data_IF_397191643965
#
_entry.id   IF_397191643965
#
_cell.length_a   1.000
_cell.length_b   1.000
_cell.length_c   1.000
_cell.angle_alpha   90.00
_cell.angle_beta   90.00
_cell.angle_gamma   90.00
#
_symmetry.space_group_name_H-M   'P 1'
#
loop_
_entity.id
_entity.type
_entity.pdbx_description
1 polymer ?
#
# COMPACT_ATOMS: atom_id res chain seq x y z
N UNK A 1 -12.82 18.94 -35.77
CA UNK A 1 -12.16 20.21 -35.70
C UNK A 1 -11.69 20.01 -34.42
N UNK A 2 -12.46 20.11 -33.10
CA UNK A 2 -12.19 20.41 -31.63
C UNK A 2 -11.37 19.18 -30.99
N UNK A 3 -11.16 17.75 -31.58
CA UNK A 3 -10.22 16.51 -31.19
C UNK A 3 -9.19 16.99 -31.52
N UNK A 4 -8.75 17.92 -32.78
CA UNK A 4 -7.36 17.94 -33.43
C UNK A 4 -6.79 19.02 -32.59
N UNK A 5 -7.80 20.08 -32.36
CA UNK A 5 -6.95 21.74 -31.68
C UNK A 5 -7.07 20.58 -30.05
N UNK A 6 -7.78 20.29 -29.54
CA UNK A 6 -7.70 19.18 -28.22
C UNK A 6 -6.28 19.15 -27.79
N UNK A 7 -5.85 17.31 -29.19
CA UNK A 7 -5.00 16.51 -29.48
C UNK A 7 -3.49 18.03 -29.33
N UNK A 8 -3.43 19.08 -30.07
CA UNK A 8 -2.21 19.68 -30.36
C UNK A 8 -1.94 20.65 -29.07
N UNK A 9 -3.16 21.00 -28.33
CA UNK A 9 -3.18 22.00 -27.27
C UNK A 9 -2.59 20.85 -26.14
N UNK A 10 -2.69 19.70 -26.07
CA UNK A 10 -2.14 18.58 -24.95
C UNK A 10 -0.68 18.40 -24.83
N UNK A 11 -0.50 17.85 -26.25
CA UNK A 11 0.91 18.07 -26.74
C UNK A 11 2.12 19.42 -26.55
N UNK A 12 1.84 20.89 -26.90
CA UNK A 12 1.95 21.81 -26.72
C UNK A 12 2.49 22.02 -25.18
N UNK A 13 1.13 22.15 -23.94
CA UNK A 13 1.29 22.28 -23.00
C UNK A 13 2.07 21.26 -21.94
N UNK A 14 2.60 19.76 -22.66
CA UNK A 14 3.46 18.66 -22.19
C UNK A 14 4.71 19.16 -22.65
N UNK A 15 4.79 19.58 -24.02
CA UNK A 15 6.35 19.79 -24.41
C UNK A 15 6.66 21.30 -23.62
N UNK A 16 6.29 21.91 -23.70
CA UNK A 16 6.45 23.14 -22.44
C UNK A 16 6.20 23.00 -21.00
N UNK A 17 5.70 22.10 -20.56
CA UNK A 17 5.94 21.60 -18.82
C UNK A 17 7.57 20.78 -19.20
N UNK A 18 7.58 20.06 -19.87
CA UNK A 18 8.99 19.43 -20.29
C UNK A 18 10.29 19.98 -20.11
N UNK A 19 10.06 20.93 -21.41
CA UNK A 19 11.23 21.85 -21.76
C UNK A 19 11.42 22.85 -20.70
N UNK A 20 10.53 23.47 -19.73
CA UNK A 20 10.81 23.49 -18.12
C UNK A 20 11.31 22.98 -17.33
N UNK A 21 11.00 21.49 -17.20
CA UNK A 21 11.70 20.57 -16.19
C UNK A 21 12.80 20.15 -16.63
N UNK A 22 12.84 19.91 -17.59
CA UNK A 22 14.12 20.18 -18.28
C UNK A 22 15.57 20.45 -17.50
N UNK A 23 14.97 21.77 -17.84
CA UNK A 23 16.09 22.74 -17.45
C UNK A 23 15.87 22.46 -15.30
N UNK A 24 15.12 22.08 -14.46
CA UNK A 24 15.26 21.47 -13.44
C UNK A 24 16.25 20.25 -12.90
N UNK A 25 15.79 19.16 -13.89
CA UNK A 25 15.86 18.18 -13.67
C UNK A 25 17.47 17.81 -13.60
N UNK A 26 18.69 18.36 -14.18
CA UNK A 26 19.34 18.28 -14.90
C UNK A 26 20.95 18.71 -13.43
N UNK A 27 20.58 18.70 -11.77
CA UNK A 27 21.15 18.62 -10.49
C UNK A 27 20.43 17.26 -9.82
N UNK A 28 19.19 16.74 -10.24
CA UNK A 28 18.74 15.73 -8.97
C UNK A 28 19.55 14.54 -9.59
N UNK A 29 19.85 13.76 -8.24
CA UNK A 29 20.74 12.43 -8.29
C UNK A 29 19.70 11.45 -7.53
N UNK A 30 19.13 10.36 -7.99
CA UNK A 30 18.40 9.14 -7.64
C UNK A 30 18.99 8.96 -5.79
N UNK A 31 18.20 8.86 -4.82
CA UNK A 31 18.73 8.60 -3.86
C UNK A 31 18.95 6.86 -3.67
N UNK A 32 19.94 6.77 -3.06
CA UNK A 32 20.40 4.99 -2.96
C UNK A 32 19.61 5.18 -2.03
N UNK A 33 18.90 3.81 -1.93
CA UNK A 33 17.88 3.42 -0.98
C UNK A 33 19.33 2.81 0.29
N UNK A 34 18.93 3.47 1.15
CA UNK A 34 19.90 3.06 2.73
C UNK A 34 19.56 2.05 3.59
N UNK A 35 18.21 2.27 4.04
CA UNK A 35 17.34 1.10 4.51
C UNK A 35 15.82 1.65 4.53
N UNK A 36 14.64 1.26 5.34
CA UNK A 36 13.71 1.67 5.82
C UNK A 36 13.75 1.79 7.13
N UNK A 37 13.76 3.24 7.92
CA UNK A 37 14.09 3.75 9.00
C UNK A 37 14.01 2.26 9.74
N UNK A 38 12.69 2.21 9.95
CA UNK A 38 11.49 1.15 10.92
C UNK A 38 12.32 -0.17 11.13
N UNK A 39 12.09 -0.32 9.52
CA UNK A 39 13.05 -1.87 9.58
C UNK A 39 14.50 -2.17 10.37
N UNK A 40 15.43 -0.67 10.43
CA UNK A 40 16.41 -1.02 10.80
C UNK A 40 16.24 -0.77 12.21
N UNK A 41 15.01 -0.08 12.97
CA UNK A 41 15.27 -0.24 14.17
C UNK A 41 14.33 -1.43 15.07
N UNK A 42 13.29 -2.30 14.19
CA UNK A 42 12.99 -3.62 14.41
C UNK A 42 14.41 -4.79 14.18
N UNK A 43 15.21 -4.57 13.42
CA UNK A 43 16.16 -5.38 13.35
C UNK A 43 16.92 -5.06 14.33
N UNK A 44 17.74 -4.10 15.01
CA UNK A 44 18.21 -3.69 16.27
C UNK A 44 17.99 -4.22 17.45
N UNK A 45 16.49 -4.20 17.93
CA UNK A 45 15.86 -4.88 18.77
C UNK A 45 14.98 -6.17 18.46
N UNK A 46 16.09 -6.85 17.58
CA UNK A 46 16.09 -8.23 17.08
C UNK A 46 14.66 -8.72 16.76
N UNK A 47 13.43 -8.53 16.32
CA UNK A 47 11.85 -8.48 16.25
C UNK A 47 12.39 -9.33 14.75
N UNK A 48 12.05 -10.52 14.85
CA UNK A 48 11.54 -11.27 13.32
C UNK A 48 10.97 -10.50 12.57
N UNK A 49 11.79 -10.55 11.16
CA UNK A 49 10.93 -9.92 9.89
C UNK A 49 10.67 -11.08 9.38
N UNK A 50 9.37 -11.17 8.47
CA UNK A 50 9.08 -12.37 6.93
C UNK A 50 10.53 -12.36 6.65
N UNK A 51 10.50 -13.97 5.78
CA UNK A 51 11.05 -14.20 4.59
C UNK A 51 11.29 -13.00 3.34
N UNK A 52 10.21 -12.70 2.95
CA UNK A 52 9.77 -11.75 2.32
C UNK A 52 10.31 -10.76 2.51
N UNK A 53 10.07 -10.11 3.31
CA UNK A 53 10.69 -8.63 3.79
C UNK A 53 11.88 -8.79 3.85
N UNK A 54 12.93 -9.74 4.51
CA UNK A 54 14.03 -9.69 4.87
C UNK A 54 15.24 -10.22 2.94
N UNK A 55 14.33 -10.65 1.95
CA UNK A 55 14.76 -10.80 0.68
C UNK A 55 14.42 -9.88 0.15
N UNK A 56 13.33 -8.88 0.54
CA UNK A 56 13.32 -7.66 -0.61
C UNK A 56 13.88 -6.70 -0.05
N UNK A 57 14.68 -6.68 1.12
CA UNK A 57 15.89 -5.93 2.20
C UNK A 57 16.77 -5.68 1.30
N UNK A 58 17.12 -7.45 1.12
CA UNK A 58 18.58 -7.52 0.90
C UNK A 58 18.65 -7.06 -0.84
N UNK A 59 17.48 -7.04 -1.57
CA UNK A 59 17.31 -6.76 -2.98
C UNK A 59 17.67 -5.20 -3.15
N UNK A 60 16.83 -4.29 -2.61
CA UNK A 60 16.68 -2.79 -2.46
C UNK A 60 18.03 -1.70 -1.66
N UNK A 61 18.53 -2.61 -0.76
CA UNK A 61 19.25 -1.83 0.11
C UNK A 61 20.59 -1.71 -0.67
N UNK A 62 21.15 -0.36 -0.96
CA UNK A 62 22.05 0.07 -1.99
C UNK A 62 21.66 0.31 -3.81
N UNK A 63 19.83 0.04 -3.79
CA UNK A 63 20.14 0.09 -5.07
C UNK A 63 19.79 1.72 -5.92
N UNK A 64 20.27 1.94 -7.17
CA UNK A 64 19.90 2.98 -7.12
C UNK A 64 19.50 2.66 -8.65
N UNK A 65 18.39 3.08 -8.72
CA UNK A 65 17.34 2.72 -10.48
C UNK A 65 17.97 3.42 -11.43
N UNK A 66 19.08 4.44 -11.46
CA UNK A 66 19.32 5.19 -12.14
C UNK A 66 20.79 4.51 -12.61
N UNK A 67 21.53 3.53 -12.33
CA UNK A 67 22.30 2.22 -12.08
C UNK A 67 22.12 1.92 -13.91
N UNK A 68 23.22 0.94 -14.20
CA UNK A 68 22.84 0.36 -15.52
C UNK A 68 22.69 -1.04 -15.12
N UNK A 69 21.67 -1.85 -16.14
CA UNK A 69 21.14 -2.60 -15.98
C UNK A 69 19.30 -3.04 -15.32
N UNK A 70 18.93 -1.40 -15.00
CA UNK A 70 18.03 -1.23 -15.19
C UNK A 70 17.02 -0.60 -16.39
N UNK A 71 15.58 -1.24 -16.72
CA UNK A 71 14.53 -0.92 -17.59
C UNK A 71 13.43 -0.40 -17.33
N UNK A 72 12.97 0.47 -17.83
CA UNK A 72 11.30 1.28 -17.76
C UNK A 72 10.39 1.04 -18.73
N UNK A 73 9.69 -0.17 -18.97
CA UNK A 73 9.10 -0.54 -19.95
C UNK A 73 7.70 -0.16 -20.35
N UNK A 74 6.83 0.11 -19.20
CA UNK A 74 5.86 0.03 -19.01
C UNK A 74 4.94 1.23 -17.95
N UNK A 75 4.19 1.66 -18.33
CA UNK A 75 3.31 2.45 -17.50
C UNK A 75 1.86 1.75 -17.47
N UNK A 76 1.48 1.38 -16.36
CA UNK A 76 0.12 0.51 -15.98
C UNK A 76 -0.72 1.09 -15.00
N UNK A 77 -1.75 1.01 -14.79
CA UNK A 77 -2.95 1.22 -14.05
C UNK A 77 -3.63 2.51 -14.60
N UNK A 78 -5.16 2.12 -14.15
CA UNK A 78 -5.84 3.23 -14.81
C UNK A 78 -6.21 4.57 -14.29
N UNK A 79 -6.52 4.42 -13.34
CA UNK A 79 -6.20 6.10 -12.55
C UNK A 79 -5.25 5.87 -11.79
N UNK A 80 -4.46 4.83 -11.74
CA UNK A 80 -2.79 4.95 -10.69
C UNK A 80 -1.90 4.99 -11.93
N UNK A 81 -0.60 5.35 -11.55
CA UNK A 81 0.14 5.35 -13.11
C UNK A 81 1.32 4.49 -12.47
N UNK A 82 1.78 3.46 -12.43
CA UNK A 82 3.13 2.73 -12.17
C UNK A 82 4.02 2.45 -12.93
N UNK A 83 5.30 2.54 -12.97
CA UNK A 83 6.30 2.47 -13.86
C UNK A 83 7.12 1.18 -12.99
N UNK A 84 6.50 -0.15 -14.20
CA UNK A 84 6.89 -1.38 -14.00
C UNK A 84 8.61 -1.37 -14.16
N UNK A 85 9.13 -1.81 -13.44
CA UNK A 85 11.14 -1.61 -13.30
C UNK A 85 11.70 -3.35 -13.74
N UNK A 86 12.25 -3.57 -14.45
CA UNK A 86 12.72 -4.58 -15.02
C UNK A 86 14.59 -4.64 -14.77
N UNK A 87 15.28 -5.41 -14.60
CA UNK A 87 16.63 -5.35 -14.45
C UNK A 87 16.93 -6.85 -15.47
N UNK A 88 18.13 -6.43 -16.00
CA UNK A 88 18.62 -7.28 -16.87
C UNK A 88 18.94 -8.22 -16.65
N UNK A 89 18.40 -9.88 -16.79
CA UNK A 89 19.03 -10.77 -16.40
C UNK A 89 19.37 -12.02 -17.62
N UNK A 90 20.76 -12.38 -17.28
CA UNK A 90 21.20 -12.81 -18.48
C UNK A 90 20.86 -14.32 -18.54
N UNK A 91 19.80 -14.76 -17.54
CA UNK A 91 19.39 -16.18 -17.06
C UNK A 91 18.29 -16.21 -17.89
N UNK A 92 17.52 -15.12 -17.97
CA UNK A 92 16.07 -15.29 -18.99
C UNK A 92 16.33 -15.53 -20.19
N UNK A 93 16.62 -16.30 -20.61
CA UNK A 93 16.92 -16.45 -22.49
C UNK A 93 15.67 -15.69 -23.28
N UNK A 94 14.91 -15.61 -22.86
CA UNK A 94 13.42 -15.45 -23.68
C UNK A 94 13.31 -13.55 -23.85
N UNK A 95 13.47 -13.00 -22.19
CA UNK A 95 13.21 -11.57 -22.80
C UNK A 95 14.35 -10.68 -21.78
N UNK A 96 15.15 -11.62 -21.52
CA UNK A 96 16.52 -10.93 -20.84
C UNK A 96 16.66 -10.35 -19.89
N UNK A 97 15.51 -10.28 -18.88
CA UNK A 97 15.02 -9.16 -17.98
C UNK A 97 13.92 -9.74 -17.02
N UNK A 98 14.62 -9.80 -15.90
CA UNK A 98 13.35 -10.06 -14.71
C UNK A 98 12.81 -8.82 -13.73
N UNK A 99 11.95 -8.99 -13.89
CA UNK A 99 10.82 -8.18 -13.07
C UNK A 99 11.36 -7.73 -11.55
N UNK A 100 11.33 -6.49 -10.86
CA UNK A 100 12.33 -6.06 -10.00
C UNK A 100 11.14 -5.26 -9.14
N UNK A 101 10.44 -4.59 -9.58
CA UNK A 101 9.39 -3.75 -8.74
C UNK A 101 8.51 -2.58 -9.77
N UNK A 102 7.82 -2.25 -9.07
CA UNK A 102 6.80 -1.07 -9.65
C UNK A 102 7.30 0.03 -8.37
N UNK A 103 7.45 1.40 -9.21
CA UNK A 103 7.46 2.66 -8.59
C UNK A 103 6.35 3.16 -9.09
N UNK A 104 5.30 4.15 -7.56
CA UNK A 104 4.22 4.57 -7.69
C UNK A 104 4.44 5.50 -7.19
N UNK A 105 3.68 6.83 -8.05
CA UNK A 105 3.55 8.26 -7.73
C UNK A 105 2.56 8.08 -7.31
N UNK A 106 2.33 9.56 -6.51
CA UNK A 106 0.95 9.85 -5.25
C UNK A 106 -0.23 10.37 -6.70
N UNK A 107 -1.38 10.00 -6.00
CA UNK A 107 -2.68 10.98 -6.47
C UNK A 107 -3.68 10.11 -5.87
N UNK A 108 -4.95 11.00 -6.17
CA UNK A 108 -6.50 10.64 -5.05
C UNK A 108 -6.62 9.20 -5.42
N UNK A 109 -6.03 8.16 -5.78
CA UNK A 109 -6.58 6.89 -5.64
C UNK A 109 -4.97 6.02 -5.23
N UNK A 110 -3.89 6.56 -5.45
CA UNK A 110 -2.97 6.01 -4.86
C UNK A 110 -1.59 6.70 -3.93
N UNK A 111 -1.87 6.38 -2.80
CA UNK A 111 -1.34 7.28 -2.09
C UNK A 111 0.07 6.65 -1.38
N UNK A 112 1.43 6.82 -1.69
CA UNK A 112 3.02 6.17 -1.77
C UNK A 112 3.06 6.08 -0.18
N UNK A 113 2.75 7.26 0.75
CA UNK A 113 2.85 7.23 1.91
C UNK A 113 1.95 6.17 3.01
N UNK A 114 0.88 6.41 2.37
CA UNK A 114 -0.02 5.12 2.84
C UNK A 114 0.53 3.85 2.74
N UNK A 115 1.31 3.27 1.48
CA UNK A 115 1.56 1.97 0.67
C UNK A 115 2.84 2.16 1.84
N UNK A 116 3.67 2.84 2.12
CA UNK A 116 4.75 3.01 2.93
C UNK A 116 4.38 2.33 4.63
N UNK A 117 3.05 3.41 5.01
CA UNK A 117 2.74 3.23 6.29
C UNK A 117 2.11 1.96 6.44
N UNK A 118 1.46 1.77 5.83
CA UNK A 118 1.14 0.43 5.76
C UNK A 118 1.86 -0.92 6.47
N UNK A 119 2.98 -1.30 5.43
CA UNK A 119 3.83 -1.84 5.75
C UNK A 119 4.68 -1.54 6.79
N UNK A 120 5.22 -0.34 7.00
CA UNK A 120 6.23 -0.20 7.92
C UNK A 120 5.25 -0.36 9.25
N UNK A 121 3.27 0.09 9.47
CA UNK A 121 3.19 -0.66 10.47
C UNK A 121 2.69 -2.17 10.56
N UNK A 122 2.65 -2.79 9.61
CA UNK A 122 2.30 -3.98 9.90
C UNK A 122 3.67 -4.69 10.03
N UNK A 123 4.78 -3.99 9.84
CA UNK A 123 6.26 -4.83 10.24
C UNK A 123 6.30 -4.68 11.79
N UNK A 124 6.18 -3.60 12.65
CA UNK A 124 5.93 -2.77 13.84
C UNK A 124 5.07 -4.04 14.57
N UNK A 125 3.94 -4.22 14.13
CA UNK A 125 2.96 -5.33 14.68
C UNK A 125 3.30 -6.87 14.53
N UNK A 126 4.41 -6.97 13.72
CA UNK A 126 4.42 -8.55 13.72
C UNK A 126 3.85 -9.57 12.40
N UNK A 127 3.50 -8.55 11.34
CA UNK A 127 2.53 -9.11 10.08
C UNK A 127 2.96 -8.60 8.81
N UNK A 128 3.89 -8.11 8.84
CA UNK A 128 4.65 -7.75 7.36
C UNK A 128 4.97 -8.67 6.13
N UNK A 129 4.29 -9.95 6.40
CA UNK A 129 4.47 -11.18 5.27
C UNK A 129 2.75 -11.08 4.40
N UNK A 130 2.04 -10.66 5.57
CA UNK A 130 0.61 -9.95 4.70
C UNK A 130 0.25 -8.72 3.75
N UNK A 131 1.64 -7.62 3.67
CA UNK A 131 1.96 -6.35 3.48
C UNK A 131 2.94 -6.63 1.86
N UNK A 132 2.44 -6.13 1.19
CA UNK A 132 3.69 -6.01 0.24
C UNK A 132 4.92 -5.24 0.75
N UNK A 133 5.89 -5.57 0.57
CA UNK A 133 7.00 -4.29 1.00
C UNK A 133 6.80 -3.24 0.32
N UNK A 134 7.19 -2.15 0.67
CA UNK A 134 7.20 -0.66 0.15
C UNK A 134 8.09 0.44 0.93
N UNK A 135 8.26 1.47 0.12
CA UNK A 135 9.52 2.26 0.94
C UNK A 135 9.41 3.82 -0.55
N UNK A 136 10.19 4.62 0.65
CA UNK A 136 9.59 5.92 -0.27
C UNK A 136 11.22 5.89 -1.18
N UNK A 137 11.13 6.11 -2.49
CA UNK A 137 11.84 6.28 -3.24
C UNK A 137 11.58 7.97 -4.11
N UNK A 138 13.37 8.31 -4.60
CA UNK A 138 13.11 9.76 -5.39
C UNK A 138 13.71 9.03 -6.54
N UNK A 139 12.94 9.03 -7.74
CA UNK A 139 13.11 8.81 -8.95
C UNK A 139 14.83 9.77 -9.50
N UNK A 140 15.80 9.04 -10.04
CA UNK A 140 16.95 9.48 -10.39
C UNK A 140 16.25 10.20 -12.00
N UNK A 141 17.22 11.04 -12.76
CA UNK A 141 17.39 11.60 -14.04
C UNK A 141 16.98 10.65 -15.27
N UNK A 142 17.53 9.40 -15.13
CA UNK A 142 17.24 8.42 -16.07
C UNK A 142 15.58 7.95 -15.90
N UNK A 143 15.02 7.79 -14.81
CA UNK A 143 13.79 6.76 -14.45
C UNK A 143 12.78 7.74 -14.74
N UNK A 144 13.39 9.02 -14.46
CA UNK A 144 12.34 10.05 -14.94
C UNK A 144 12.13 10.44 -16.19
N UNK A 145 13.13 10.35 -16.99
CA UNK A 145 13.38 10.61 -18.20
C UNK A 145 12.29 9.40 -19.40
N UNK A 146 12.67 8.39 -18.80
CA UNK A 146 11.85 6.89 -18.79
C UNK A 146 10.46 7.18 -19.10
N UNK A 147 9.66 7.59 -17.70
CA UNK A 147 8.44 8.25 -17.18
C UNK A 147 7.86 8.90 -17.99
N UNK A 148 8.65 10.12 -18.23
CA UNK A 148 8.74 11.09 -19.22
C UNK A 148 7.96 10.35 -21.08
N UNK A 149 9.00 9.72 -21.16
CA UNK A 149 8.74 8.94 -22.71
C UNK A 149 8.02 7.95 -23.34
N UNK A 150 7.46 7.14 -22.07
CA UNK A 150 6.54 6.29 -21.72
C UNK A 150 5.29 6.93 -21.76
N UNK A 151 5.31 8.23 -21.24
CA UNK A 151 3.64 8.60 -21.37
C UNK A 151 3.69 9.66 -22.10
N UNK A 152 4.61 9.91 -23.09
CA UNK A 152 4.67 11.00 -24.51
C UNK A 152 4.05 9.83 -25.64
N UNK A 153 4.55 7.85 -25.24
CA UNK A 153 3.87 7.08 -26.41
C UNK A 153 2.40 6.79 -25.88
N UNK A 154 2.47 7.00 -24.59
CA UNK A 154 0.36 6.38 -24.12
C UNK A 154 -0.11 7.52 -25.32
N UNK A 155 0.21 8.91 -25.09
CA UNK A 155 -0.53 9.90 -25.38
C UNK A 155 -0.72 10.25 -27.11
N UNK A 156 0.24 9.36 -27.51
CA UNK A 156 0.48 9.30 -28.98
C UNK A 156 -0.58 8.38 -29.73
N UNK A 157 -0.86 7.14 -29.21
CA UNK A 157 -1.23 5.92 -29.42
C UNK A 157 -2.97 5.86 -29.01
N UNK A 158 -3.29 6.93 -28.87
CA UNK A 158 -5.02 6.94 -28.27
C UNK A 158 -6.29 7.61 -29.27
N UNK A 159 -7.17 6.88 -29.38
CA UNK A 159 -8.19 6.99 -29.97
C UNK A 159 -9.49 7.83 -29.06
N UNK A 160 -10.20 8.65 -29.62
CA UNK A 160 -11.60 9.88 -28.89
C UNK A 160 -12.47 8.46 -28.02
N UNK A 161 -12.25 9.02 -27.10
CA UNK A 161 -13.69 8.27 -26.09
C UNK A 161 -13.35 7.65 -24.91
N UNK A 162 -11.59 7.35 -24.57
CA UNK A 162 -11.51 6.67 -23.32
C UNK A 162 -11.10 7.41 -22.05
N UNK A 163 -12.55 7.63 -21.31
CA UNK A 163 -13.09 8.98 -20.08
C UNK A 163 -11.54 8.24 -19.48
N UNK A 164 -11.23 7.04 -19.03
CA UNK A 164 -9.39 6.60 -17.82
C UNK A 164 -8.56 7.97 -18.86
N UNK A 165 -8.38 8.55 -20.19
CA UNK A 165 -7.31 9.02 -20.19
C UNK A 165 -7.66 10.72 -19.75
N UNK A 166 -9.14 11.09 -19.88
CA UNK A 166 -9.50 12.54 -19.77
C UNK A 166 -8.78 12.60 -17.96
N UNK A 167 -8.57 12.07 -16.94
CA UNK A 167 -9.09 12.01 -15.70
C UNK A 167 -7.46 12.09 -15.89
N UNK A 168 -6.63 11.04 -16.43
CA UNK A 168 -4.78 10.32 -16.23
C UNK A 168 -3.85 12.04 -16.69
N UNK A 169 -4.44 12.32 -18.17
CA UNK A 169 -3.54 13.80 -18.45
C UNK A 169 -3.08 14.68 -17.60
N UNK A 170 -4.27 15.59 -16.87
CA UNK A 170 -3.90 16.69 -16.24
C UNK A 170 -3.30 16.14 -15.08
N UNK A 171 -3.43 14.82 -14.41
CA UNK A 171 -2.52 14.78 -12.81
C UNK A 171 -1.25 14.35 -13.48
N UNK A 172 -1.10 13.75 -14.70
CA UNK A 172 0.29 13.53 -14.99
C UNK A 172 1.23 14.59 -15.15
N UNK A 173 0.35 15.90 -15.91
CA UNK A 173 1.52 16.91 -16.15
C UNK A 173 1.45 17.70 -14.90
N UNK A 174 0.55 17.72 -13.96
CA UNK A 174 0.81 18.62 -12.28
C UNK A 174 2.18 17.68 -11.78
N UNK A 175 2.70 16.88 -12.19
CA UNK A 175 3.78 15.80 -11.66
C UNK A 175 4.89 15.79 -12.20
N UNK A 176 4.65 16.04 -13.96
CA UNK A 176 6.30 16.49 -14.73
C UNK A 176 6.56 17.93 -13.94
N UNK A 177 6.00 18.83 -13.73
CA UNK A 177 6.54 20.06 -13.28
C UNK A 177 6.84 20.30 -11.77
N UNK A 178 7.28 19.18 -11.23
CA UNK A 178 8.09 19.44 -9.81
C UNK A 178 8.70 18.13 -9.40
N UNK A 179 10.27 17.95 -9.53
CA UNK A 179 11.01 17.26 -9.81
C UNK A 179 11.70 18.17 -8.34
N UNK A 180 11.84 16.84 -7.48
CA UNK A 180 12.07 15.20 -7.64
C UNK A 180 10.68 14.84 -7.73
N UNK A 181 11.00 13.53 -8.35
CA UNK A 181 9.65 12.92 -8.10
C UNK A 181 9.58 11.89 -6.71
N UNK A 182 9.35 11.88 -6.13
CA UNK A 182 8.97 11.43 -4.64
C UNK A 182 7.79 10.22 -4.69
N UNK A 183 8.00 9.22 -4.49
CA UNK A 183 6.62 8.29 -4.24
C UNK A 183 7.32 7.10 -3.64
N UNK A 184 6.62 5.71 -3.83
CA UNK A 184 7.11 4.28 -3.70
C UNK A 184 7.43 3.67 -4.30
N UNK A 185 8.97 2.67 -4.03
CA UNK A 185 8.73 1.61 -4.31
C UNK A 185 8.46 0.56 -3.97
N UNK A 186 7.56 -0.71 -4.25
CA UNK A 186 7.12 -1.64 -4.00
C UNK A 186 7.74 -2.87 -4.95
N UNK A 187 8.04 -3.93 -3.57
CA UNK A 187 8.25 -5.00 -4.49
C UNK A 187 7.65 -5.85 -5.72
N UNK A 188 8.46 -6.46 -5.90
CA UNK A 188 7.81 -7.19 -6.67
C UNK A 188 6.84 -7.94 -6.17
N UNK A 189 5.31 -7.98 -7.23
CA UNK A 189 4.00 -8.87 -6.38
C UNK A 189 4.56 -10.79 -6.23
N UNK A 190 4.00 -11.21 -5.36
CA UNK A 190 4.71 -12.64 -4.98
C UNK A 190 3.94 -13.28 -6.18
N UNK A 191 4.68 -14.38 -6.82
CA UNK A 191 4.55 -15.06 -8.38
C UNK A 191 3.15 -15.95 -8.24
N UNK A 192 2.95 -16.42 -6.77
CA UNK A 192 1.53 -17.04 -7.30
C UNK A 192 0.62 -16.32 -6.76
N UNK A 193 0.77 -14.49 -6.08
CA UNK A 193 -0.54 -13.54 -6.23
C UNK A 193 -1.75 -13.99 -6.77
N UNK A 194 -2.75 -14.18 -6.54
CA UNK A 194 -4.40 -13.96 -7.26
C UNK A 194 -5.05 -12.73 -6.40
N UNK A 195 -6.26 -12.41 -7.09
CA UNK A 195 -7.07 -11.58 -6.50
C UNK A 195 -8.51 -12.38 -6.02
N UNK A 196 -8.49 -11.85 -4.58
CA UNK A 196 -9.73 -12.71 -4.12
C UNK A 196 -11.25 -12.01 -4.22
N UNK A 197 -12.02 -12.29 -5.43
CA UNK A 197 -13.51 -11.43 -5.73
C UNK A 197 -14.11 -11.70 -4.85
N UNK A 198 -14.46 -13.04 -4.26
CA UNK A 198 -15.79 -13.34 -3.34
C UNK A 198 -15.58 -13.01 -1.82
N UNK A 199 -14.47 -11.91 -1.70
CA UNK A 199 -14.86 -11.42 -0.42
C UNK A 199 -15.59 -9.83 -0.55
N UNK A 200 -15.69 -9.30 -1.67
CA UNK A 200 -15.75 -7.96 -2.07
C UNK A 200 -17.69 -8.42 -2.35
N UNK A 201 -18.23 -7.98 -1.70
CA UNK A 201 -19.47 -7.66 -2.16
C UNK A 201 -20.08 -6.32 -2.73
N UNK A 202 -20.28 -6.26 -3.95
CA UNK A 202 -20.47 -4.65 -4.82
C UNK A 202 -21.66 -4.60 -5.90
N UNK A 203 -22.51 -4.06 -5.06
CA UNK A 203 -23.76 -3.96 -5.71
C UNK A 203 -23.96 -3.20 -7.11
N UNK A 204 -24.72 -3.88 -8.28
CA UNK A 204 -24.46 -2.87 -9.47
C UNK A 204 -24.62 -1.79 -9.43
N UNK A 205 -23.49 -0.76 -10.05
CA UNK A 205 -24.17 0.36 -10.07
C UNK A 205 -23.29 1.71 -8.34
N UNK A 206 -23.29 0.88 -7.50
CA UNK A 206 -22.80 1.41 -6.41
C UNK A 206 -21.34 1.89 -6.95
N UNK A 207 -21.27 3.15 -6.21
CA UNK A 207 -19.57 3.57 -6.52
C UNK A 207 -18.79 3.15 -5.28
N UNK A 208 -19.41 2.43 -4.30
CA UNK A 208 -18.55 1.82 -3.01
C UNK A 208 -19.01 0.27 -2.91
N UNK A 209 -18.21 -0.55 -2.68
CA UNK A 209 -18.88 -2.17 -2.01
C UNK A 209 -18.49 -2.61 -0.75
N UNK A 210 -18.78 -3.63 0.37
CA UNK A 210 -18.51 -3.92 1.51
C UNK A 210 -17.86 -5.59 1.53
N UNK A 211 -17.34 -6.14 2.45
CA UNK A 211 -17.16 -7.16 2.87
C UNK A 211 -18.49 -8.25 2.34
N UNK A 212 -18.47 -9.18 1.81
CA UNK A 212 -19.36 -10.40 1.99
C UNK A 212 -20.08 -10.89 3.19
N UNK A 213 -20.78 -10.48 3.18
CA UNK A 213 -20.93 -11.41 5.32
C UNK A 213 -21.14 -12.82 5.26
N UNK A 214 -21.13 -13.36 4.17
CA UNK A 214 -21.96 -15.14 4.30
C UNK A 214 -20.15 -15.50 3.97
N UNK A 215 -19.08 -14.94 3.49
CA UNK A 215 -17.69 -15.49 3.31
C UNK A 215 -17.42 -15.85 4.69
N UNK A 216 -16.60 -17.35 4.61
CA UNK A 216 -16.36 -17.94 5.96
C UNK A 216 -15.69 -17.18 6.59
N UNK A 217 -14.40 -16.18 6.21
CA UNK A 217 -13.63 -15.06 6.74
C UNK A 217 -13.98 -14.31 7.64
N UNK A 218 -15.19 -13.53 7.16
CA UNK A 218 -15.45 -12.52 7.17
C UNK A 218 -16.59 -13.00 8.51
N UNK A 219 -17.43 -14.08 8.25
CA UNK A 219 -18.32 -14.36 9.15
C UNK A 219 -17.43 -14.94 10.66
N UNK A 220 -16.46 -15.52 10.40
CA UNK A 220 -15.37 -15.69 11.52
C UNK A 220 -14.81 -14.26 12.08
N UNK A 221 -15.16 -13.56 11.48
CA UNK A 221 -14.16 -12.25 12.31
C UNK A 221 -15.64 -11.38 12.94
N UNK A 222 -16.71 -12.05 12.94
CA UNK A 222 -17.45 -11.56 14.02
C UNK A 222 -18.00 -11.61 15.22
N UNK A 223 -17.55 -11.08 16.15
CA UNK A 223 -17.23 -11.75 17.70
C UNK A 223 -18.68 -11.88 18.14
N UNK A 224 -20.08 -12.11 18.31
CA UNK A 224 -21.54 -12.79 17.94
C UNK A 224 -21.08 -14.25 17.11
N UNK A 225 -20.29 -14.63 16.59
CA UNK A 225 -19.89 -15.93 15.69
C UNK A 225 -19.23 -16.61 16.09
N UNK A 226 -19.42 -18.13 16.23
CA UNK A 226 -18.23 -19.12 16.84
C UNK A 226 -16.93 -18.55 16.55
N UNK A 227 -16.11 -19.01 17.11
CA UNK A 227 -14.87 -18.99 16.85
C UNK A 227 -14.61 -20.08 15.65
N UNK A 228 -13.36 -19.72 15.14
CA UNK A 228 -12.63 -20.90 14.02
C UNK A 228 -11.76 -21.49 14.84
N UNK A 229 -11.89 -22.70 14.55
CA UNK A 229 -10.46 -23.67 14.85
C UNK A 229 -9.61 -23.85 14.16
N UNK A 230 -8.43 -24.19 14.57
CA UNK A 230 -7.55 -24.22 14.02
C UNK A 230 -7.26 -25.51 13.33
N UNK A 231 -6.56 -25.43 12.11
CA UNK A 231 -6.19 -26.49 10.66
C UNK A 231 -7.43 -26.90 10.08
N UNK A 232 -8.61 -26.06 10.11
CA UNK A 232 -9.85 -26.08 9.92
C UNK A 232 -9.69 -25.44 8.22
N UNK A 233 -9.42 -25.98 7.14
CA UNK A 233 -8.81 -25.87 5.88
C UNK A 233 -10.47 -25.02 5.34
N UNK A 234 -10.17 -23.90 4.37
CA UNK A 234 -10.92 -23.57 3.84
C UNK A 234 -10.70 -23.13 2.28
N UNK A 235 -12.11 -23.52 1.00
CA UNK A 235 -11.39 -23.39 -0.06
C UNK A 235 -11.56 -22.10 -0.31
N UNK A 236 -10.80 -21.49 -0.91
CA UNK A 236 -10.74 -19.70 -1.46
C UNK A 236 -11.28 -19.62 -2.84
N UNK A 237 -10.69 -19.96 -3.12
CA UNK A 237 -11.08 -19.75 -4.75
C UNK A 237 -10.05 -21.26 -5.67
N UNK A 238 -10.03 -21.43 -6.84
CA UNK A 238 -9.95 -22.55 -7.54
C UNK A 238 -8.15 -22.57 -7.25
N UNK A 239 -7.70 -23.47 -6.96
CA UNK A 239 -6.13 -23.69 -6.51
C UNK A 239 -5.60 -23.27 -5.23
N UNK A 240 -6.70 -22.02 -4.50
CA UNK A 240 -6.51 -21.84 -3.22
C UNK A 240 -6.87 -22.40 -1.91
N UNK A 241 -6.51 -23.03 -1.10
CA UNK A 241 -7.03 -23.57 0.13
C UNK A 241 -5.70 -23.07 1.11
N UNK A 242 -6.74 -22.56 2.25
CA UNK A 242 -5.85 -22.01 3.37
C UNK A 242 -6.43 -22.26 4.66
N UNK A 243 -5.91 -22.09 5.61
CA UNK A 243 -6.41 -22.56 7.66
C UNK A 243 -7.23 -21.32 7.48
N UNK A 244 -8.15 -21.52 8.32
CA UNK A 244 -9.55 -20.54 8.23
C UNK A 244 -9.18 -19.40 9.96
N UNK A 245 -8.38 -19.82 10.77
CA UNK A 245 -7.90 -19.32 12.20
C UNK A 245 -6.84 -18.47 11.17
N UNK A 246 -6.15 -18.89 10.63
CA UNK A 246 -4.86 -18.25 10.37
C UNK A 246 -5.29 -16.93 9.07
N UNK A 247 -5.88 -17.59 8.28
CA UNK A 247 -6.56 -16.28 7.82
C UNK A 247 -7.56 -15.39 8.15
N UNK A 248 -8.32 -15.71 9.26
CA UNK A 248 -8.89 -14.85 10.02
C UNK A 248 -7.89 -13.58 10.74
N UNK A 249 -6.95 -14.06 11.21
CA UNK A 249 -5.54 -13.89 11.87
C UNK A 249 -5.30 -12.73 11.44
N UNK A 250 -4.88 -12.91 9.71
CA UNK A 250 -3.95 -12.17 8.53
C UNK A 250 -4.93 -11.08 8.85
N UNK A 251 -6.40 -11.31 8.32
CA UNK A 251 -7.66 -10.36 7.67
C UNK A 251 -7.83 -9.45 8.95
N UNK A 252 -8.52 -10.00 10.21
CA UNK A 252 -8.19 -9.37 11.53
C UNK A 252 -7.58 -7.84 11.47
N UNK A 253 -5.87 -8.28 11.13
CA UNK A 253 -4.85 -6.99 10.93
C UNK A 253 -5.37 -6.10 9.98
N UNK A 254 -5.56 -6.70 8.71
CA UNK A 254 -5.90 -5.97 7.57
C UNK A 254 -6.62 -5.02 7.74
N UNK A 255 -8.14 -5.27 8.19
CA UNK A 255 -9.00 -4.47 8.62
C UNK A 255 -8.77 -3.34 9.76
N UNK A 256 -7.89 -3.73 10.80
CA UNK A 256 -7.53 -3.08 11.92
C UNK A 256 -6.44 -1.76 11.33
N UNK A 257 -5.71 -2.20 10.33
CA UNK A 257 -5.07 -1.09 9.53
C UNK A 257 -6.22 -0.36 8.88
N UNK A 258 -6.70 -1.21 7.59
CA UNK A 258 -7.91 -0.44 7.50
C UNK A 258 -8.62 0.53 8.28
N UNK A 259 -9.30 1.08 8.98
CA UNK A 259 -9.67 1.58 9.89
C UNK A 259 -8.82 2.52 10.30
N UNK A 260 -6.89 2.49 10.91
CA UNK A 260 -5.55 3.29 11.01
C UNK A 260 -5.52 4.31 10.11
N UNK A 261 -5.75 3.83 8.91
CA UNK A 261 -5.35 4.19 7.54
C UNK A 261 -6.10 4.90 6.75
N UNK A 262 -7.79 4.74 7.23
CA UNK A 262 -8.81 4.84 6.35
C UNK A 262 -8.93 4.16 4.72
N UNK A 263 -8.91 2.92 4.72
CA UNK A 263 -8.79 2.68 3.28
C UNK A 263 -10.47 2.49 3.23
N UNK A 264 -10.37 3.50 1.85
CA UNK A 264 -11.73 3.41 1.28
C UNK A 264 -12.33 2.57 0.43
N UNK A 265 -11.47 1.71 -0.53
CA UNK A 265 -11.28 1.18 -1.65
C UNK A 265 -11.10 -0.43 -1.68
N UNK A 266 -10.87 -1.05 -0.18
CA UNK A 266 -10.18 -2.24 0.03
C UNK A 266 -11.25 -3.30 -0.97
N UNK A 267 -12.90 -2.91 -1.13
CA UNK A 267 -13.40 -3.82 -1.58
C UNK A 267 -14.30 -3.10 -3.27
N UNK A 268 -13.82 -2.17 -3.20
CA UNK A 268 -14.11 -1.29 -4.69
C UNK A 268 -14.02 -1.73 -6.30
N UNK A 269 -12.67 -2.33 -6.06
CA UNK A 269 -12.04 -2.86 -7.29
C UNK A 269 -11.41 -4.18 -6.79
N UNK A 270 -11.90 -4.67 -5.90
CA UNK A 270 -11.28 -6.07 -5.62
C UNK A 270 -9.65 -5.88 -4.73
N UNK A 271 -9.50 -5.20 -4.20
CA UNK A 271 -8.16 -5.16 -3.30
C UNK A 271 -7.71 -6.06 -2.22
N UNK A 272 -8.10 -6.89 -2.60
CA UNK A 272 -7.94 -8.25 -1.77
C UNK A 272 -6.86 -9.19 -2.65
N UNK A 273 -6.17 -9.45 -2.06
CA UNK A 273 -5.24 -10.55 -2.64
C UNK A 273 -5.01 -11.49 -1.50
N UNK A 274 -4.42 -12.91 -2.45
CA UNK A 274 -3.50 -14.27 -1.64
C UNK A 274 -2.58 -14.38 -2.20
N UNK A 275 -1.92 -14.84 -1.78
CA UNK A 275 -0.54 -15.81 -2.06
C UNK A 275 -0.08 -17.07 -1.53
N UNK A 276 0.57 -17.94 -1.90
CA UNK A 276 1.06 -19.06 -1.81
C UNK A 276 1.87 -19.17 -0.81
N UNK A 277 2.06 -20.00 0.15
CA UNK A 277 3.80 -20.01 0.93
C UNK A 277 4.14 -21.49 0.31
N UNK A 278 5.29 -21.68 0.51
CA UNK A 278 6.10 -22.86 0.02
C UNK A 278 5.62 -24.09 0.42
N UNK A 279 4.85 -24.03 1.21
CA UNK A 279 3.95 -25.19 1.23
C UNK A 279 2.35 -25.23 0.35
N UNK A 280 1.97 -24.31 -0.14
CA UNK A 280 0.95 -23.79 -1.35
C UNK A 280 -0.70 -23.62 -0.26
N UNK A 281 0.19 -23.30 0.67
CA UNK A 281 -1.53 -22.68 1.65
C UNK A 281 -0.91 -21.37 0.93
N UNK A 282 -3.23 -20.80 1.07
CA UNK A 282 -3.14 -19.75 0.71
C UNK A 282 -3.28 -18.71 2.03
N UNK A 283 -2.14 -17.64 1.87
CA UNK A 283 -2.49 -16.39 2.62
C UNK A 283 -2.88 -14.97 1.94
N UNK A 284 -3.53 -14.38 3.08
CA UNK A 284 -3.54 -12.85 2.44
C UNK A 284 -2.35 -12.79 2.55
N UNK A 285 -2.60 -11.50 0.74
CA UNK A 285 -1.13 -10.46 0.54
C UNK A 285 -2.00 -9.08 0.03
N UNK A 286 -1.74 -8.80 0.65
CA UNK A 286 -2.45 -6.69 -0.02
C UNK A 286 -1.27 -6.36 -0.74
N UNK A 287 -1.15 -6.27 -1.72
CA UNK A 287 -0.39 -5.25 -2.91
C UNK A 287 -1.04 -3.63 -3.23
N UNK A 288 -2.08 -3.67 -2.84
CA UNK A 288 -2.56 -2.12 -2.67
C UNK A 288 -3.36 -1.58 -2.03
N UNK A 289 -2.24 -0.73 -1.17
CA UNK A 289 -3.33 -0.09 -0.53
C UNK A 289 -2.75 2.08 -0.37
N UNK A 290 -2.90 1.93 -1.76
CA UNK A 290 -2.85 3.13 -2.18
C UNK A 290 -4.68 3.76 -2.11
N UNK A 291 -5.48 3.39 -1.74
CA UNK A 291 -6.76 3.89 -1.72
C UNK A 291 -7.03 4.53 -0.52
N UNK A 292 -5.71 4.18 0.60
CA UNK A 292 -5.81 4.48 1.82
C UNK A 292 -5.91 6.02 1.81
N UNK A 293 -6.40 6.97 2.63
CA UNK A 293 -6.19 8.83 2.81
C UNK A 293 -6.27 8.86 4.07
N UNK A 294 -5.43 9.18 4.81
CA UNK A 294 -5.65 9.84 5.99
C UNK A 294 -5.70 11.74 6.55
N UNK A 295 -7.40 11.60 6.45
CA UNK A 295 -8.34 13.16 6.22
C UNK A 295 -8.90 13.48 7.54
N UNK A 296 -8.92 14.11 7.68
CA UNK A 296 -10.18 14.53 9.08
C UNK A 296 -11.74 13.98 9.11
N UNK A 297 -12.03 13.45 7.78
CA UNK A 297 -13.20 12.74 7.63
C UNK A 297 -13.67 10.97 8.67
N UNK A 298 -14.62 11.43 8.91
CA UNK A 298 -14.36 9.97 9.52
C UNK A 298 -15.51 8.86 9.16
N UNK A 299 -16.55 9.40 8.21
CA UNK A 299 -16.76 8.32 7.53
C UNK A 299 -15.80 7.10 7.27
N UNK A 300 -15.08 6.85 6.64
CA UNK A 300 -14.08 5.84 5.89
C UNK A 300 -13.76 5.06 7.48
N UNK A 301 -13.60 5.58 8.42
CA UNK A 301 -13.22 4.83 9.62
C UNK A 301 -14.76 4.42 10.18
N UNK A 302 -15.83 4.87 10.55
CA UNK A 302 -16.83 4.25 11.06
C UNK A 302 -17.42 3.08 10.17
N UNK A 303 -17.22 3.23 9.23
CA UNK A 303 -17.78 2.16 7.72
C UNK A 303 -16.37 1.05 8.34
N UNK A 304 -15.48 1.06 8.21
CA UNK A 304 -14.43 0.12 8.30
C UNK A 304 -14.56 -0.91 10.05
N UNK A 305 -14.64 0.41 10.56
CA UNK A 305 -14.81 -0.19 11.99
C UNK A 305 -16.17 -0.68 12.07
N UNK A 306 -17.60 -1.06 11.24
CA UNK A 306 -18.85 -1.78 11.01
C UNK A 306 -18.83 -3.17 10.71
N UNK A 307 -17.30 -3.52 9.58
CA UNK A 307 -16.86 -4.55 9.00
C UNK A 307 -17.14 -5.86 10.06
N UNK A 308 -16.06 -5.45 11.24
CA UNK A 308 -15.95 -6.68 11.77
C UNK A 308 -15.84 -5.92 13.31
N UNK A 309 -15.75 -7.24 14.59
CA UNK A 309 -15.73 -6.71 15.78
C UNK A 309 -14.67 -8.22 16.46
N UNK A 310 -14.43 -9.10 15.83
CA UNK A 310 -13.21 -10.10 16.23
C UNK A 310 -11.49 -9.60 16.05
N UNK A 311 -10.64 -9.27 16.72
CA UNK A 311 -9.69 -8.38 16.90
C UNK A 311 -8.17 -9.51 17.50
N UNK A 312 -7.30 -9.29 16.69
CA UNK A 312 -5.86 -9.96 16.91
C UNK A 312 -5.24 -9.48 18.26
N UNK A 313 -5.73 -10.33 19.57
CA UNK A 313 -5.31 -9.53 20.87
C UNK A 313 -3.28 -8.89 21.07
N UNK A 314 -2.54 -9.93 20.23
CA UNK A 314 -1.21 -8.95 20.28
C UNK A 314 -1.36 -7.62 19.13
N UNK A 315 -1.87 -8.00 18.29
CA UNK A 315 -2.04 -6.57 17.60
C UNK A 315 -2.55 -5.61 18.66
N UNK A 316 -3.76 -5.92 18.86
CA UNK A 316 -4.51 -4.45 19.61
C UNK A 316 -3.31 -3.96 21.03
N UNK A 317 -2.92 -5.01 21.86
CA UNK A 317 -1.77 -4.52 22.27
C UNK A 317 -0.77 -3.34 22.16
N UNK A 318 -0.24 -3.86 20.92
CA UNK A 318 1.09 -3.01 20.61
C UNK A 318 0.38 -1.71 19.71
N UNK A 319 -0.57 -1.72 19.55
CA UNK A 319 -1.77 -0.82 19.34
C UNK A 319 -2.04 0.51 20.24
N UNK A 320 -2.13 -0.25 21.38
CA UNK A 320 -2.45 0.83 22.79
C UNK A 320 -1.15 1.13 23.31
N UNK A 321 0.01 0.77 23.21
CA UNK A 321 1.62 1.19 23.59
C UNK A 321 1.83 2.39 22.43
N UNK A 322 1.29 1.95 21.20
CA UNK A 322 1.58 3.31 19.85
C UNK A 322 0.92 4.20 20.65
N UNK A 323 -0.30 4.14 20.80
CA UNK A 323 -1.55 5.14 21.06
C UNK A 323 -0.87 6.15 22.20
N UNK A 324 -0.62 5.13 23.59
CA UNK A 324 0.21 5.97 24.82
C UNK A 324 1.24 6.82 24.78
N UNK A 325 2.54 6.25 23.52
CA UNK A 325 3.93 6.91 22.78
C UNK A 325 2.83 7.99 22.27
N UNK A 326 2.20 8.17 21.10
CA UNK A 326 1.85 9.20 20.86
C UNK A 326 1.22 10.51 21.55
N UNK A 327 0.11 10.12 22.41
CA UNK A 327 0.08 10.93 23.73
C UNK A 327 0.76 11.38 24.93
N UNK A 328 2.04 10.64 25.14
CA UNK A 328 3.26 11.02 25.55
C UNK A 328 4.50 10.01 25.40
N UNK A 329 4.63 11.00 24.12
CA UNK A 329 6.19 10.77 23.71
C UNK A 329 7.62 10.35 24.51
N UNK A 330 7.69 10.40 25.74
CA UNK A 330 7.78 10.46 26.72
C UNK A 330 8.47 9.42 27.42
N UNK A 331 7.34 8.26 27.08
CA UNK A 331 7.44 6.63 27.18
C UNK A 331 8.40 5.87 26.13
N UNK A 332 8.73 6.47 24.93
CA UNK A 332 9.17 5.94 23.71
C UNK A 332 8.57 4.90 23.34
N UNK A 333 9.00 4.49 22.25
CA UNK A 333 8.38 3.79 21.72
C UNK A 333 9.23 3.04 20.04
N UNK A 334 9.81 1.68 20.34
CA UNK A 334 10.85 1.66 19.36
C UNK A 334 11.78 2.45 19.27
N UNK A 335 12.40 3.07 20.47
CA UNK A 335 13.32 3.61 20.53
C UNK A 335 12.94 5.14 20.16
N UNK A 336 11.94 5.32 19.36
CA UNK A 336 11.11 7.03 19.43
C UNK A 336 11.28 8.00 20.72
N UNK A 337 11.26 8.73 20.68
CA UNK A 337 10.82 10.18 21.82
C UNK A 337 10.33 11.21 21.22
N UNK A 338 10.07 10.93 20.21
CA UNK A 338 9.78 12.26 20.01
C UNK A 338 8.19 11.78 18.46
N UNK A 339 7.26 11.75 18.45
CA UNK A 339 5.87 11.30 17.48
C UNK A 339 6.00 11.74 15.81
N UNK A 340 6.57 13.13 16.04
CA UNK A 340 6.38 13.60 14.73
C UNK A 340 7.47 12.78 13.47
N UNK A 341 9.17 12.44 14.13
CA UNK A 341 9.73 11.91 13.93
C UNK A 341 9.46 10.30 13.69
N UNK A 342 8.74 9.83 14.45
CA UNK A 342 8.32 8.71 14.02
C UNK A 342 7.01 8.53 13.19
N UNK A 343 6.29 9.17 13.26
CA UNK A 343 5.09 9.38 12.10
C UNK A 343 5.92 9.68 10.28
N UNK A 344 7.12 10.14 10.33
CA UNK A 344 7.90 10.22 9.22
C UNK A 344 8.28 9.12 8.99
N UNK A 345 9.08 8.58 9.79
CA UNK A 345 9.80 7.35 9.40
C UNK A 345 8.81 6.50 9.69
N UNK A 346 7.64 6.30 9.68
CA UNK A 346 6.49 5.79 9.70
C UNK A 346 6.23 5.34 8.48
N UNK A 347 5.83 6.90 7.33
CA UNK A 347 5.80 6.72 5.93
C UNK A 347 5.21 8.10 5.85
N UNK A 348 4.51 8.55 6.58
CA UNK A 348 3.51 10.24 6.55
C UNK A 348 4.73 11.37 6.54
N UNK A 349 4.61 11.75 5.20
CA UNK A 349 5.40 12.70 5.63
C UNK A 349 5.17 13.60 3.92
N UNK A 350 4.40 13.54 2.85
CA UNK A 350 4.69 14.14 2.00
C UNK A 350 3.26 15.22 1.88
N UNK A 351 2.17 14.91 2.38
CA UNK A 351 0.81 15.82 1.84
C UNK A 351 0.57 16.43 3.24
N UNK A 352 0.64 16.27 4.30
CA UNK A 352 0.48 16.93 5.55
C UNK A 352 1.81 17.00 6.29
N UNK A 353 1.93 18.04 7.29
CA UNK A 353 2.78 17.89 8.15
C UNK A 353 3.24 17.01 9.05
N UNK A 354 3.83 16.86 9.68
CA UNK A 354 4.09 15.91 10.78
C UNK A 354 3.25 15.97 11.82
N UNK A 355 3.03 17.08 12.66
CA UNK A 355 1.66 17.25 13.67
C UNK A 355 1.13 17.04 12.88
N UNK A 356 0.33 17.18 12.21
CA UNK A 356 -1.36 17.05 11.59
C UNK A 356 -1.19 15.25 11.85
N UNK A 357 0.08 14.76 11.07
CA UNK A 357 -0.19 13.26 11.27
C UNK A 357 -0.47 12.56 11.87
N UNK A 358 0.47 13.47 12.94
CA UNK A 358 0.53 12.64 14.59
C UNK A 358 -1.19 12.96 15.14
N UNK A 359 -2.09 14.27 15.07
CA UNK A 359 -3.25 14.22 15.39
C UNK A 359 -4.09 13.22 14.77
N UNK A 360 -3.97 13.33 13.60
CA UNK A 360 -4.63 11.79 13.03
C UNK A 360 -4.38 10.48 13.23
N UNK A 361 -3.21 9.79 13.28
CA UNK A 361 -3.16 9.02 13.79
C UNK A 361 -3.42 8.42 15.43
N UNK A 362 -3.09 10.04 16.05
CA UNK A 362 -4.06 9.49 17.59
C UNK A 362 -5.25 9.39 17.75
N UNK A 363 -6.19 10.03 16.63
CA UNK A 363 -7.35 9.98 16.25
C UNK A 363 -8.17 8.54 16.12
N UNK A 364 -7.82 8.57 14.98
CA UNK A 364 -7.72 7.06 14.79
C UNK A 364 -8.04 5.68 15.49
N UNK A 365 -6.59 5.80 15.95
CA UNK A 365 -6.24 5.04 17.19
C UNK A 365 -7.41 5.05 18.66
N UNK A 366 -7.78 5.82 18.61
CA UNK A 366 -8.77 6.19 19.79
C UNK A 366 -9.74 5.66 19.86
N UNK A 367 -10.38 5.76 18.25
CA UNK A 367 -11.59 5.76 17.48
C UNK A 367 -11.80 3.93 17.51
N UNK A 368 -10.32 3.21 17.28
CA UNK A 368 -10.55 1.79 16.97
C UNK A 368 -10.59 1.65 18.68
N UNK A 369 -9.74 2.06 18.96
CA UNK A 369 -9.08 1.59 20.63
C UNK A 369 -10.92 1.46 21.57
N UNK A 370 -11.33 2.60 21.20
CA UNK A 370 -13.23 2.60 21.86
C UNK A 370 -14.05 1.64 21.44
N UNK A 371 -13.82 1.29 20.21
CA UNK A 371 -14.39 -0.08 19.89
C UNK A 371 -13.96 -1.11 20.47
N UNK A 372 -13.23 -1.25 19.96
CA UNK A 372 -12.66 -2.39 20.61
C UNK A 372 -12.55 -2.79 22.58
N UNK A 373 -12.78 -1.93 22.88
CA UNK A 373 -13.11 -1.88 24.68
C UNK A 373 -14.63 -1.98 24.41
N UNK A 374 -15.30 -1.55 23.43
CA UNK A 374 -17.01 -1.53 23.35
C UNK A 374 -17.39 -3.23 23.20
N UNK A 375 -16.44 -3.53 22.26
CA UNK A 375 -16.99 -4.89 21.74
C UNK A 375 -16.60 -5.76 22.66
N UNK A 376 -15.52 -6.00 23.58
CA UNK A 376 -14.75 -6.53 24.85
C UNK A 376 -15.65 -6.29 25.79
N UNK A 377 -16.14 -5.52 25.98
CA UNK A 377 -17.73 -5.13 27.20
C UNK A 377 -18.58 -6.31 26.65
N UNK A 378 -19.13 -6.34 25.56
CA UNK A 378 -20.05 -6.66 24.78
C UNK A 378 -19.90 -8.00 24.91
N UNK A 379 -18.84 -8.67 23.96
CA UNK A 379 -18.54 -10.25 23.98
C UNK A 379 -17.50 -10.75 24.81
N UNK A 380 -16.79 -10.42 25.81
CA UNK A 380 -15.69 -10.57 26.57
C UNK A 380 -14.07 -11.40 25.72
N UNK A 381 -13.82 -12.46 26.10
CA UNK A 381 -13.07 -13.46 25.16
C UNK A 381 -12.75 -13.25 23.60
N UNK A 382 -14.83 -13.53 23.45
CA UNK A 382 -14.85 -13.76 22.01
C UNK A 382 -14.56 -12.35 21.14
N UNK A 383 -14.13 -11.29 21.70
CA UNK A 383 -13.75 -9.95 21.05
C UNK A 383 -12.54 -10.39 20.15
N UNK A 384 -11.89 -11.49 21.09
CA UNK A 384 -10.70 -12.08 20.01
C UNK A 384 -10.52 -13.46 19.54
N UNK A 385 -9.63 -13.10 19.01
CA UNK A 385 -9.33 -14.70 17.76
C UNK A 385 -8.70 -15.02 19.09
N UNK A 386 -8.79 -16.31 18.73
CA UNK A 386 -8.07 -17.42 20.19
C UNK A 386 -7.05 -17.77 19.85
#
# INVERSE_FOLDING_TARGET
MNTIITKAKVILGITLAFTLADTITNGVQANVIKQSPIIAKLQKIKQPLSKETDKWMKRWVGTNLDAPGFVYNELSGTTEIYLKIRKIDKTDLVNGYKAYGTFVTGHGSSNPDSEIAYFNLAAILGHDDVIRPAVSYTLGKKAAQSFKTLLEKELTITLPGDRRHDVRIPRLLGWLTKPPLIGGLKAKKHDSYAEYKSMADIPPGAGRGGPFKTNPIIKVLQASNPQPAAKKKVLLQTGYTGDLLQLAREYSNIMTLDVIFQQWDRYNNTNVGLAKDDANIAHFYMTDNGGADMKDDLADITRNLSYFSRYNRKTITKLKQLYMFLNNPARGFLGYKNAESFVVDLGLYSELKPAEYVRLLKRNLLLLLKNVAAVERKYGNQAYLP
#
